data_IF_550450396591
#
_entry.id   IF_550450396591
#
_cell.length_a   1.000
_cell.length_b   1.000
_cell.length_c   1.000
_cell.angle_alpha   90.00
_cell.angle_beta   90.00
_cell.angle_gamma   90.00
#
_symmetry.space_group_name_H-M   'P 1'
#
loop_
_entity.id
_entity.type
_entity.pdbx_description
1 polymer ?
#
# COMPACT_ATOMS: atom_id res chain seq x y z
N UNK A 1 -21.94 -33.30 -23.53
CA UNK A 1 -21.18 -32.17 -24.16
C UNK A 1 -21.26 -31.22 -23.03
N UNK A 2 -21.45 -31.50 -21.97
CA UNK A 2 -21.73 -30.69 -20.53
C UNK A 2 -20.96 -30.18 -19.71
N UNK A 3 -20.67 -31.96 -19.56
CA UNK A 3 -18.79 -31.18 -18.15
C UNK A 3 -18.25 -30.63 -18.78
N UNK A 4 -17.82 -30.43 -19.95
CA UNK A 4 -16.41 -29.60 -20.31
C UNK A 4 -16.84 -28.24 -20.36
N UNK A 5 -18.24 -27.86 -20.74
CA UNK A 5 -18.39 -26.68 -20.58
C UNK A 5 -18.62 -25.77 -19.51
N UNK A 6 -19.20 -26.67 -18.50
CA UNK A 6 -19.02 -26.66 -16.80
C UNK A 6 -17.79 -26.43 -16.41
N UNK A 7 -16.58 -27.14 -16.81
CA UNK A 7 -14.80 -27.07 -16.20
C UNK A 7 -14.29 -26.36 -17.12
N UNK A 8 -14.76 -25.19 -17.93
CA UNK A 8 -14.34 -24.11 -18.87
C UNK A 8 -14.82 -22.82 -18.00
N UNK A 9 -16.25 -22.96 -17.69
CA UNK A 9 -16.99 -21.46 -17.13
C UNK A 9 -16.42 -21.63 -15.42
N UNK A 10 -15.86 -22.79 -14.78
CA UNK A 10 -15.11 -22.83 -13.33
C UNK A 10 -14.01 -22.61 -13.00
N UNK A 11 -12.89 -22.55 -14.59
CA UNK A 11 -11.67 -22.53 -15.29
C UNK A 11 -11.54 -20.80 -14.91
N UNK A 12 -12.77 -20.04 -15.88
CA UNK A 12 -12.92 -18.50 -16.00
C UNK A 12 -13.16 -17.61 -15.05
N UNK A 13 -13.91 -18.55 -13.94
CA UNK A 13 -14.19 -17.86 -12.80
C UNK A 13 -13.13 -17.47 -11.72
N UNK A 14 -12.17 -18.82 -12.30
CA UNK A 14 -11.08 -18.34 -11.16
C UNK A 14 -9.86 -17.62 -11.80
N UNK A 15 -10.16 -17.21 -12.98
CA UNK A 15 -9.10 -16.02 -13.78
C UNK A 15 -9.14 -15.05 -13.58
N UNK A 16 -10.88 -14.67 -13.03
CA UNK A 16 -10.44 -13.15 -12.40
C UNK A 16 -9.53 -12.55 -12.10
N UNK A 17 -8.82 -11.42 -12.21
CA UNK A 17 -7.36 -11.12 -11.70
C UNK A 17 -8.66 -10.51 -9.57
N UNK A 18 -7.63 -10.92 -8.88
CA UNK A 18 -7.93 -10.35 -7.96
C UNK A 18 -7.68 -8.58 -7.94
N UNK A 19 -8.00 -7.77 -7.38
CA UNK A 19 -7.38 -6.59 -7.65
C UNK A 19 -6.49 -6.67 -6.73
N UNK A 20 -5.19 -5.81 -7.07
CA UNK A 20 -4.09 -5.80 -5.98
C UNK A 20 -5.05 -5.13 -5.41
N UNK A 21 -4.63 -5.65 -4.30
CA UNK A 21 -4.47 -4.61 -2.44
C UNK A 21 -2.86 -4.25 -2.60
N UNK A 22 -2.86 -3.23 -2.03
CA UNK A 22 -1.39 -2.92 -1.75
C UNK A 22 -0.92 -3.46 -0.81
N UNK A 23 0.27 -3.09 -0.47
CA UNK A 23 0.25 -3.96 1.02
C UNK A 23 -0.29 -4.63 1.40
N UNK A 24 -0.33 -6.10 1.58
CA UNK A 24 -1.45 -6.65 1.49
C UNK A 24 -1.85 -6.93 3.02
N UNK A 25 -3.06 -7.66 3.47
CA UNK A 25 -4.10 -7.10 4.51
C UNK A 25 -3.33 -6.90 5.93
N UNK A 26 -2.04 -8.33 6.04
CA UNK A 26 -0.83 -8.42 6.81
C UNK A 26 0.02 -7.16 6.83
N UNK A 27 0.49 -6.50 5.88
CA UNK A 27 1.65 -5.97 5.90
C UNK A 27 0.65 -4.08 6.19
N UNK A 28 -0.34 -3.78 5.82
CA UNK A 28 -1.36 -2.62 6.38
C UNK A 28 -1.60 -3.10 7.55
N UNK A 29 -1.86 -3.55 8.41
CA UNK A 29 -1.85 -4.33 9.67
C UNK A 29 -0.95 -3.69 10.47
N UNK A 30 0.47 -4.03 9.87
CA UNK A 30 1.43 -3.99 10.48
C UNK A 30 2.03 -2.38 10.49
N UNK A 31 1.62 -2.19 9.64
CA UNK A 31 1.77 -0.29 9.47
C UNK A 31 0.79 0.87 10.59
N UNK A 32 -0.73 -0.17 10.57
CA UNK A 32 -1.17 0.56 11.35
C UNK A 32 -1.21 0.09 12.84
N UNK A 33 -0.70 -0.80 12.76
CA UNK A 33 0.15 -1.17 14.58
C UNK A 33 1.11 -0.33 15.13
N UNK A 34 1.97 -0.89 13.91
CA UNK A 34 3.23 0.40 14.41
C UNK A 34 2.87 2.04 14.45
N UNK A 35 2.38 2.78 13.91
CA UNK A 35 1.61 3.72 14.01
C UNK A 35 0.76 4.05 15.35
N UNK A 36 0.01 3.02 16.03
CA UNK A 36 -0.62 3.73 17.22
C UNK A 36 0.42 2.58 18.01
N UNK A 37 1.41 1.87 18.57
CA UNK A 37 2.57 1.88 19.31
C UNK A 37 3.22 3.47 18.96
N UNK A 38 3.01 4.36 18.61
CA UNK A 38 4.13 4.95 18.76
C UNK A 38 3.24 7.24 18.59
N UNK A 39 1.93 6.59 18.76
CA UNK A 39 0.99 8.23 18.88
C UNK A 39 0.67 8.17 20.41
N UNK A 40 0.67 9.06 21.12
CA UNK A 40 0.39 9.57 22.28
C UNK A 40 -1.06 9.05 22.69
N UNK A 41 -1.02 8.91 24.27
CA UNK A 41 -2.28 8.05 25.00
C UNK A 41 -3.40 9.48 24.37
N UNK A 42 -3.34 10.05 24.46
CA UNK A 42 -4.41 11.90 23.92
C UNK A 42 -5.18 11.41 22.70
N UNK A 43 -4.08 11.20 21.48
CA UNK A 43 -3.86 10.80 20.54
C UNK A 43 -5.01 9.53 20.06
N UNK A 44 -4.38 8.82 21.17
CA UNK A 44 -4.95 6.78 20.62
C UNK A 44 -6.05 7.38 20.96
N UNK A 45 -6.83 7.94 22.17
CA UNK A 45 -8.02 7.91 23.08
C UNK A 45 -8.83 8.81 22.26
N UNK A 46 -8.48 9.46 21.40
CA UNK A 46 -9.27 10.40 20.23
C UNK A 46 -9.58 9.67 18.84
N UNK A 47 -8.49 9.04 18.73
CA UNK A 47 -8.72 8.33 17.32
C UNK A 47 -9.74 6.86 17.78
N UNK A 48 -9.48 6.38 18.97
CA UNK A 48 -10.72 5.39 19.57
C UNK A 48 -12.14 6.12 19.40
N UNK A 49 -12.62 7.04 20.11
CA UNK A 49 -13.37 7.96 19.68
C UNK A 49 -14.56 7.97 18.92
N UNK A 50 -13.27 7.93 17.14
CA UNK A 50 -13.96 7.92 16.01
C UNK A 50 -14.68 6.51 15.89
N UNK A 51 -14.11 5.40 15.85
CA UNK A 51 -14.85 4.95 15.70
C UNK A 51 -16.00 4.67 15.78
N UNK A 52 -16.80 5.04 16.73
CA UNK A 52 -18.28 5.10 17.19
C UNK A 52 -19.00 5.60 16.28
N UNK A 53 -18.67 6.24 15.37
CA UNK A 53 -19.17 6.41 13.79
C UNK A 53 -19.70 5.75 12.98
N UNK A 54 -18.70 4.58 13.32
CA UNK A 54 -19.02 3.34 12.03
C UNK A 54 -20.09 3.01 11.21
N UNK A 55 -21.33 3.05 11.75
CA UNK A 55 -22.06 2.76 11.45
C UNK A 55 -22.91 3.64 10.31
N UNK A 56 -22.75 4.98 10.31
CA UNK A 56 -23.00 6.40 9.66
C UNK A 56 -22.12 5.84 8.34
N UNK A 57 -20.97 5.80 7.88
CA UNK A 57 -20.27 5.33 6.96
C UNK A 57 -21.40 4.12 5.99
N UNK A 58 -22.18 3.33 6.84
CA UNK A 58 -23.06 2.37 5.88
C UNK A 58 -22.56 1.74 4.97
N UNK A 59 -20.98 0.75 5.42
CA UNK A 59 -20.17 -0.21 4.84
C UNK A 59 -20.42 -1.13 5.53
N UNK A 60 -21.76 -2.28 5.16
CA UNK A 60 -21.61 -3.28 6.44
C UNK A 60 -20.89 -4.33 6.37
N UNK A 61 -20.51 -4.25 5.25
CA UNK A 61 -19.61 -5.87 4.97
C UNK A 61 -18.01 -5.73 4.55
N UNK A 62 -17.55 -4.21 4.89
CA UNK A 62 -16.51 -3.48 5.89
C UNK A 62 -16.03 -2.79 6.72
N UNK A 63 -16.00 -3.67 7.74
CA UNK A 63 -15.65 -3.58 9.55
C UNK A 63 -14.70 -2.19 9.25
N UNK A 64 -14.83 -1.53 10.61
CA UNK A 64 -14.06 0.14 10.54
C UNK A 64 -13.97 0.24 12.40
N UNK A 65 -13.64 -1.03 13.02
CA UNK A 65 -13.84 -0.98 14.45
C UNK A 65 -13.22 -0.47 15.38
N UNK A 66 -11.47 -0.99 14.47
CA UNK A 66 -9.87 -0.35 15.30
C UNK A 66 -8.82 0.41 13.78
N UNK A 67 -7.98 1.04 14.02
CA UNK A 67 -7.11 1.90 13.22
C UNK A 67 -6.51 0.22 11.96
N UNK A 68 -6.68 -1.34 12.99
CA UNK A 68 -6.32 -2.33 11.96
C UNK A 68 -7.32 -2.68 10.70
N UNK A 69 -8.35 -2.63 10.65
CA UNK A 69 -9.61 -2.43 10.28
C UNK A 69 -9.66 -0.97 9.35
N UNK A 70 -9.43 -0.22 9.53
CA UNK A 70 -8.98 1.30 9.11
C UNK A 70 -8.23 0.65 7.65
N UNK A 71 -6.79 0.00 8.08
CA UNK A 71 -5.62 -0.25 7.39
C UNK A 71 -5.55 -0.21 6.18
N UNK A 72 -7.21 -1.63 5.92
CA UNK A 72 -7.89 -2.10 4.78
C UNK A 72 -9.14 -1.82 4.52
N UNK A 73 -9.84 -1.10 5.00
CA UNK A 73 -11.11 -0.76 4.58
C UNK A 73 -11.11 -0.13 3.60
N UNK A 74 -9.99 0.97 2.94
CA UNK A 74 -10.31 1.53 1.56
C UNK A 74 -10.34 0.06 0.50
N UNK A 75 -9.78 -0.34 0.12
CA UNK A 75 -9.17 -1.60 -0.22
C UNK A 75 -10.89 -2.55 -0.57
N UNK A 76 -11.59 -2.92 1.12
CA UNK A 76 -12.44 -3.69 0.59
C UNK A 76 -14.01 -2.91 0.37
N UNK A 77 -13.74 -1.52 0.47
CA UNK A 77 -15.22 -0.58 0.09
C UNK A 77 -15.19 -0.14 -1.12
N UNK A 78 -13.92 -0.52 -1.68
CA UNK A 78 -14.11 -0.50 -3.50
C UNK A 78 -14.07 -1.80 -4.58
N UNK A 79 -14.65 -2.57 -3.46
CA UNK A 79 -15.20 -3.19 -3.92
C UNK A 79 -16.83 -3.37 -4.14
N UNK A 80 -17.38 -2.60 -3.91
CA UNK A 80 -18.53 -1.73 -4.28
C UNK A 80 -18.65 -0.82 -5.16
N UNK A 81 -18.42 -1.36 -6.49
CA UNK A 81 -17.64 -0.23 -7.78
C UNK A 81 -19.07 1.17 -7.61
N UNK A 82 -20.36 0.24 -7.45
CA UNK A 82 -21.24 1.51 -7.91
C UNK A 82 -20.93 2.56 -6.83
N UNK A 83 -20.73 2.74 -5.47
CA UNK A 83 -20.72 3.80 -4.44
C UNK A 83 -18.92 3.94 -4.23
N UNK A 84 -17.71 3.24 -5.21
CA UNK A 84 -16.45 3.58 -4.36
C UNK A 84 -15.85 3.29 -5.63
N UNK A 85 -15.96 2.60 -6.65
CA UNK A 85 -15.14 2.37 -7.80
C UNK A 85 -14.27 3.45 -8.41
N UNK A 86 -14.64 5.05 -7.60
CA UNK A 86 -13.94 6.07 -8.11
C UNK A 86 -12.59 6.52 -7.36
N UNK A 87 -12.73 5.47 -6.63
CA UNK A 87 -11.28 5.95 -5.63
C UNK A 87 -10.68 5.06 -5.81
N UNK A 88 -10.40 4.10 -6.91
CA UNK A 88 -9.11 3.13 -7.64
C UNK A 88 -8.11 3.76 -7.65
N UNK A 89 -8.24 4.88 -8.40
CA UNK A 89 -7.16 5.55 -8.42
C UNK A 89 -6.20 6.60 -7.38
N UNK A 90 -6.63 6.39 -5.74
CA UNK A 90 -6.52 6.99 -5.15
C UNK A 90 -5.34 6.11 -3.93
N UNK A 91 -5.10 4.86 -4.44
CA UNK A 91 -4.16 3.74 -4.27
C UNK A 91 -3.12 3.94 -4.55
N UNK A 92 -2.52 4.95 -5.73
CA UNK A 92 -1.42 4.88 -6.41
C UNK A 92 -1.11 5.77 -7.72
N UNK A 93 0.09 5.74 -7.80
CA UNK A 93 0.58 7.23 -8.68
C UNK A 93 1.70 6.60 -9.75
N UNK A 94 1.16 5.64 -10.49
CA UNK A 94 1.96 5.96 -11.56
C UNK A 94 2.95 6.75 -12.51
N UNK A 95 4.03 6.38 -11.92
CA UNK A 95 5.03 7.49 -12.54
C UNK A 95 5.86 6.59 -13.22
N UNK A 96 6.22 7.24 -14.32
CA UNK A 96 7.52 6.14 -15.56
C UNK A 96 8.88 6.18 -14.75
N UNK A 97 9.56 5.25 -14.53
CA UNK A 97 10.66 4.92 -13.78
C UNK A 97 11.78 5.26 -14.57
N UNK A 98 11.30 5.61 -16.16
CA UNK A 98 12.43 5.58 -17.02
C UNK A 98 12.47 7.21 -17.56
N UNK A 99 12.02 7.85 -16.80
CA UNK A 99 12.28 9.91 -17.11
C UNK A 99 12.42 10.15 -15.64
N UNK A 100 12.47 11.46 -15.88
CA UNK A 100 12.99 12.43 -14.52
C UNK A 100 11.27 12.13 -13.68
N UNK A 101 11.96 11.99 -12.63
CA UNK A 101 10.60 12.10 -11.53
C UNK A 101 9.79 13.29 -11.68
N UNK A 102 8.27 13.33 -12.11
CA UNK A 102 7.40 13.92 -11.72
C UNK A 102 6.10 13.63 -11.33
N UNK A 103 5.86 13.96 -10.03
CA UNK A 103 4.65 13.62 -9.00
C UNK A 103 3.05 14.58 -9.70
N UNK A 104 3.61 15.49 -10.66
CA UNK A 104 2.45 16.40 -10.92
C UNK A 104 1.78 15.36 -12.29
N UNK A 105 2.67 14.96 -13.22
CA UNK A 105 2.60 14.05 -14.26
C UNK A 105 1.30 13.22 -14.07
N UNK A 106 0.93 12.63 -12.89
CA UNK A 106 0.00 11.36 -13.14
C UNK A 106 -1.11 11.66 -11.49
N UNK A 107 -1.35 12.97 -11.33
CA UNK A 107 -2.11 13.12 -10.00
C UNK A 107 -3.31 14.06 -10.81
N UNK A 108 -4.08 13.61 -11.57
CA UNK A 108 -4.74 14.43 -12.07
C UNK A 108 -6.18 14.70 -11.04
N UNK A 109 -6.65 16.28 -10.90
CA UNK A 109 -7.50 16.13 -10.19
C UNK A 109 -7.68 16.30 -8.75
N UNK A 110 -6.30 15.60 -8.16
CA UNK A 110 -5.80 15.33 -6.69
C UNK A 110 -6.08 13.49 -6.28
N UNK A 111 -6.63 12.79 -8.05
CA UNK A 111 -6.65 11.59 -7.73
C UNK A 111 -5.64 10.68 -7.67
N UNK A 112 -4.77 10.92 -6.94
CA UNK A 112 -3.39 10.00 -6.62
C UNK A 112 -3.12 9.49 -4.79
N UNK A 113 -2.42 8.63 -4.76
CA UNK A 113 -2.13 8.44 -3.03
C UNK A 113 -1.51 9.58 -2.50
N UNK A 114 -0.38 10.64 -2.95
CA UNK A 114 0.04 11.33 -2.33
C UNK A 114 -1.02 12.83 -1.72
N UNK A 115 -2.05 13.05 -2.90
CA UNK A 115 -2.70 14.20 -2.87
C UNK A 115 -3.99 13.37 -1.58
N UNK A 116 -4.09 12.34 -2.09
CA UNK A 116 -5.01 11.83 -0.89
C UNK A 116 -4.37 11.50 0.80
N UNK A 117 -3.33 11.59 0.70
CA UNK A 117 -2.71 11.39 2.03
C UNK A 117 -2.88 12.68 2.81
N UNK A 118 -1.95 14.40 1.86
CA UNK A 118 -2.48 15.29 2.30
C UNK A 118 -4.04 15.62 2.55
N UNK A 119 -4.64 15.14 1.63
CA UNK A 119 -6.05 15.63 1.70
C UNK A 119 -7.18 15.13 3.09
N UNK A 120 -6.59 13.66 3.38
CA UNK A 120 -7.45 12.77 4.69
C UNK A 120 -6.75 13.22 5.79
N UNK A 121 -5.77 13.85 6.12
CA UNK A 121 -4.66 13.89 7.31
C UNK A 121 -5.69 15.44 7.53
N UNK A 122 -5.60 16.57 6.69
CA UNK A 122 -6.49 17.77 6.97
C UNK A 122 -7.45 17.85 7.50
N UNK A 123 -8.82 16.75 6.38
CA UNK A 123 -10.03 16.46 6.79
C UNK A 123 -10.18 15.51 8.53
N UNK A 124 -8.81 15.01 8.59
CA UNK A 124 -9.07 14.78 10.17
C UNK A 124 -9.09 15.39 11.21
N UNK A 125 -7.86 16.57 11.33
CA UNK A 125 -7.52 17.21 11.60
C UNK A 125 -8.88 18.52 12.18
N UNK A 126 -9.55 18.00 11.17
CA UNK A 126 -10.79 19.55 11.19
C UNK A 126 -11.80 19.13 12.06
N UNK A 127 -11.66 19.70 13.57
CA UNK A 127 -12.48 19.35 14.61
C UNK A 127 -14.26 19.57 14.43
N UNK A 128 -14.64 20.65 13.28
CA UNK A 128 -15.79 21.10 12.65
C UNK A 128 -16.40 20.13 11.77
N UNK A 129 -15.60 19.30 11.52
CA UNK A 129 -16.70 17.80 10.99
C UNK A 129 -16.83 16.90 11.74
N UNK A 130 -18.01 16.19 11.05
CA UNK A 130 -18.94 15.50 11.39
C UNK A 130 -18.03 14.19 11.81
N UNK A 131 -18.06 13.51 12.89
CA UNK A 131 -17.04 12.54 13.68
C UNK A 131 -17.23 10.72 12.62
N UNK A 132 -18.50 11.32 11.29
CA UNK A 132 -17.99 10.06 10.56
C UNK A 132 -17.71 10.49 9.47
N UNK A 133 -17.25 11.85 8.95
CA UNK A 133 -16.40 12.42 8.20
C UNK A 133 -14.97 12.12 8.24
N UNK A 134 -14.35 12.14 9.94
CA UNK A 134 -13.27 12.00 10.71
C UNK A 134 -12.67 10.96 10.39
N UNK A 135 -13.63 9.96 10.50
CA UNK A 135 -13.43 8.65 10.06
C UNK A 135 -13.10 8.37 9.43
N UNK A 136 -13.93 8.11 8.11
CA UNK A 136 -13.25 8.07 6.57
C UNK A 136 -12.18 8.85 6.12
N UNK A 137 -11.81 10.00 7.26
CA UNK A 137 -10.45 10.42 6.52
C UNK A 137 -9.80 9.87 7.07
N UNK A 138 -9.77 9.42 8.17
CA UNK A 138 -8.81 8.17 9.36
C UNK A 138 -8.51 6.91 8.45
N UNK A 139 -9.53 6.54 8.24
CA UNK A 139 -9.71 5.36 7.33
C UNK A 139 -8.33 5.23 5.65
N UNK A 140 -8.73 6.21 5.19
CA UNK A 140 -8.01 7.14 4.33
C UNK A 140 -6.36 7.18 4.36
N UNK A 141 -6.32 8.15 5.45
CA UNK A 141 -4.97 8.75 5.41
C UNK A 141 -4.53 7.35 6.48
N UNK A 142 -4.81 6.09 7.67
CA UNK A 142 -4.25 4.85 7.60
C UNK A 142 -3.66 3.91 5.96
N UNK A 143 -4.57 3.66 5.20
CA UNK A 143 -4.50 3.10 3.87
C UNK A 143 -3.17 3.62 3.48
N UNK A 144 -3.37 4.72 2.69
CA UNK A 144 -2.75 5.56 1.82
C UNK A 144 -1.96 5.94 2.57
N UNK A 145 -1.42 5.92 3.48
CA UNK A 145 0.13 5.98 4.14
C UNK A 145 1.28 4.70 3.76
N UNK A 146 -0.02 3.60 3.87
CA UNK A 146 0.81 2.73 3.25
C UNK A 146 1.15 2.51 2.27
N UNK A 147 0.46 2.11 1.35
CA UNK A 147 0.52 2.14 -0.46
C UNK A 147 1.33 3.06 -0.90
N UNK A 148 1.50 4.71 -0.07
CA UNK A 148 2.47 5.46 -0.74
C UNK A 148 3.95 4.82 -1.01
N UNK A 149 4.20 4.01 0.61
CA UNK A 149 5.52 3.67 0.55
C UNK A 149 5.73 2.01 0.01
N UNK A 150 4.55 1.54 -0.52
CA UNK A 150 4.47 0.44 -1.29
C UNK A 150 5.02 0.64 -2.79
N UNK A 151 6.75 0.28 -3.38
CA UNK A 151 7.18 1.10 -4.69
C UNK A 151 6.80 0.82 -5.41
N UNK A 152 5.96 -0.40 -5.97
CA UNK A 152 5.11 -0.52 -7.24
C UNK A 152 3.73 -0.25 -7.47
N UNK A 153 3.51 0.85 -6.00
CA UNK A 153 2.07 1.75 -6.03
C UNK A 153 2.37 2.94 -6.51
N UNK A 154 4.29 3.50 -6.47
CA UNK A 154 4.90 5.03 -7.27
C UNK A 154 5.74 4.90 -8.52
N UNK A 155 6.16 3.57 -8.84
CA UNK A 155 6.59 3.13 -9.68
C UNK A 155 6.20 2.49 -10.93
N UNK A 156 6.13 2.93 -12.35
CA UNK A 156 5.73 2.33 -12.80
C UNK A 156 6.91 1.76 -14.26
N UNK A 157 6.12 1.06 -15.30
CA UNK A 157 7.31 1.00 -16.71
C UNK A 157 6.23 0.67 -18.08
N UNK A 158 4.94 1.06 -17.63
CA UNK A 158 3.75 0.82 -18.65
C UNK A 158 3.35 -0.31 -18.24
N UNK A 159 3.45 -1.07 -17.14
CA UNK A 159 2.74 -2.05 -17.08
C UNK A 159 1.76 -2.07 -15.64
N UNK A 160 1.63 -0.93 -15.64
CA UNK A 160 0.10 -0.87 -14.60
C UNK A 160 0.81 -1.31 -13.14
N UNK A 161 2.38 -0.79 -12.33
CA UNK A 161 3.18 -0.94 -11.10
C UNK A 161 3.27 -2.39 -11.58
N UNK A 162 3.80 -3.31 -12.36
CA UNK A 162 4.13 -4.22 -12.31
C UNK A 162 3.02 -5.60 -12.36
N UNK A 163 1.58 -4.94 -12.15
CA UNK A 163 0.22 -5.19 -12.55
C UNK A 163 0.74 -6.42 -14.43
N UNK A 164 1.22 -6.29 -15.04
CA UNK A 164 1.57 -6.95 -16.30
C UNK A 164 2.99 -7.70 -16.10
N UNK A 165 3.85 -7.85 -15.06
CA UNK A 165 4.90 -8.61 -15.33
C UNK A 165 4.52 -9.94 -14.32
N UNK A 166 4.61 -10.61 -15.34
CA UNK A 166 4.38 -12.21 -14.60
C UNK A 166 5.22 -12.19 -13.80
N UNK A 167 5.13 -12.85 -12.66
CA UNK A 167 6.00 -13.19 -11.37
C UNK A 167 6.21 -14.27 -10.74
N UNK A 168 7.23 -15.35 -10.09
CA UNK A 168 7.20 -16.50 -9.18
C UNK A 168 8.08 -15.92 -8.29
N UNK A 169 7.57 -16.50 -6.81
CA UNK A 169 8.50 -15.73 -5.84
C UNK A 169 9.31 -17.72 -5.45
N UNK A 170 10.39 -17.70 -5.53
CA UNK A 170 11.36 -18.83 -5.31
C UNK A 170 10.67 -19.90 -6.59
N UNK A 171 10.92 -20.95 -6.09
CA UNK A 171 10.12 -21.84 -6.73
C UNK A 171 8.32 -22.04 -6.90
N UNK A 172 7.80 -21.12 -6.07
CA UNK A 172 6.39 -20.61 -6.48
C UNK A 172 5.96 -20.85 -7.74
N UNK A 173 5.53 -21.31 -8.37
CA UNK A 173 4.87 -21.26 -9.96
C UNK A 173 2.97 -20.79 -9.73
N UNK A 174 2.98 -20.13 -10.94
CA UNK A 174 1.52 -19.90 -10.65
C UNK A 174 1.13 -18.37 -11.15
N UNK A 175 -0.09 -17.83 -11.13
CA UNK A 175 -0.65 -17.00 -11.49
C UNK A 175 -0.34 -15.63 -10.33
N UNK A 176 0.93 -15.22 -10.41
CA UNK A 176 1.60 -14.07 -9.46
C UNK A 176 2.07 -13.06 -10.77
N UNK A 177 2.08 -11.87 -10.44
CA UNK A 177 2.41 -10.47 -11.14
C UNK A 177 3.25 -10.27 -10.11
N UNK A 178 4.39 -9.22 -10.47
CA UNK A 178 5.61 -8.54 -9.87
C UNK A 178 4.79 -7.45 -8.88
N UNK A 179 3.78 -6.82 -8.95
CA UNK A 179 2.79 -5.79 -8.14
C UNK A 179 2.56 -6.46 -6.54
N UNK A 180 1.76 -8.09 -7.03
CA UNK A 180 1.51 -8.70 -5.95
C UNK A 180 2.69 -9.66 -5.01
N UNK A 181 3.62 -9.94 -5.54
CA UNK A 181 4.99 -10.22 -4.79
C UNK A 181 5.44 -9.67 -4.08
N UNK A 182 5.29 -7.99 -4.57
CA UNK A 182 5.38 -6.81 -3.19
C UNK A 182 5.28 -6.97 -2.45
N UNK A 183 3.68 -6.50 -2.93
CA UNK A 183 2.40 -6.66 -1.69
C UNK A 183 2.51 -7.68 -0.27
N UNK A 184 2.50 -8.92 -0.97
CA UNK A 184 2.23 -10.08 -0.46
C UNK A 184 3.28 -10.76 0.12
N UNK A 185 3.67 -11.78 -0.41
CA UNK A 185 4.92 -13.00 0.08
C UNK A 185 6.20 -12.15 0.53
N UNK A 186 7.06 -11.14 -0.43
CA UNK A 186 8.13 -10.53 -0.04
C UNK A 186 7.47 -9.63 1.07
N UNK A 187 6.57 -9.20 1.52
CA UNK A 187 5.75 -7.99 2.73
C UNK A 187 5.84 -8.97 3.96
N UNK A 188 5.47 -10.29 3.62
CA UNK A 188 4.96 -11.29 5.16
C UNK A 188 5.72 -11.59 5.35
N UNK A 189 7.63 -11.81 4.58
CA UNK A 189 8.43 -12.67 4.32
C UNK A 189 9.42 -11.53 5.48
N UNK A 190 9.49 -10.63 4.96
CA UNK A 190 10.32 -9.54 5.39
C UNK A 190 10.16 -8.74 6.90
N UNK A 191 8.46 -8.81 7.50
CA UNK A 191 7.93 -8.06 8.69
C UNK A 191 8.04 -9.15 9.69
N UNK A 192 7.88 -10.50 8.81
CA UNK A 192 8.01 -12.04 9.89
C UNK A 192 9.71 -12.30 10.21
N UNK A 193 10.86 -12.11 9.37
CA UNK A 193 11.90 -12.19 9.25
C UNK A 193 12.98 -11.20 10.13
N UNK A 194 13.26 -11.51 11.54
CA UNK A 194 13.92 -10.63 12.21
C UNK A 194 13.23 -9.89 13.46
N UNK A 195 13.58 -8.69 14.10
CA UNK A 195 12.93 -8.75 15.60
C UNK A 195 11.70 -7.88 15.10
N UNK A 196 10.73 -7.75 15.79
CA UNK A 196 9.14 -7.43 15.74
C UNK A 196 9.29 -6.07 15.38
N UNK A 197 8.28 -5.15 14.64
CA UNK A 197 8.46 -4.07 14.19
C UNK A 197 7.75 -3.15 15.19
N UNK A 198 6.47 -4.43 15.70
CA UNK A 198 5.66 -3.44 16.38
C UNK A 198 5.82 -3.39 17.78
N UNK A 199 6.51 -1.83 18.00
CA UNK A 199 6.90 -1.58 19.30
C UNK A 199 6.75 0.01 19.62
N UNK A 200 7.03 0.25 20.40
CA UNK A 200 7.32 2.12 20.94
C UNK A 200 8.59 2.16 20.07
N UNK A 201 9.00 3.02 19.61
CA UNK A 201 10.32 3.42 19.13
C UNK A 201 10.83 4.49 19.83
N UNK A 202 11.88 5.11 20.32
CA UNK A 202 12.48 6.40 20.99
C UNK A 202 12.36 7.29 19.51
N UNK A 203 12.90 8.54 20.35
CA UNK A 203 12.79 9.66 19.71
C UNK A 203 13.66 9.99 18.73
N UNK A 204 15.18 9.27 19.21
CA UNK A 204 16.50 9.21 17.97
C UNK A 204 16.23 8.21 17.05
N UNK A 205 15.62 7.32 17.55
CA UNK A 205 15.33 6.30 16.53
C UNK A 205 14.11 6.17 15.47
N UNK A 206 12.97 7.42 15.82
CA UNK A 206 12.23 7.53 14.48
C UNK A 206 12.28 8.90 14.11
N UNK A 207 13.39 9.97 14.53
CA UNK A 207 13.83 11.27 13.69
C UNK A 207 14.13 10.76 12.13
N UNK A 208 14.87 10.20 12.14
CA UNK A 208 15.35 10.20 10.17
C UNK A 208 14.28 9.53 9.55
N UNK A 209 13.04 9.15 9.82
CA UNK A 209 11.98 8.75 9.16
C UNK A 209 11.14 9.58 8.86
N UNK A 210 11.24 10.53 9.92
CA UNK A 210 10.02 11.77 10.14
C UNK A 210 10.48 12.70 8.98
N UNK A 211 11.36 12.56 8.39
CA UNK A 211 11.25 14.05 7.17
C UNK A 211 11.08 13.91 6.23
N UNK A 212 11.18 14.86 5.47
CA UNK A 212 10.61 15.23 3.86
C UNK A 212 9.18 15.48 4.01
N UNK A 213 8.85 15.93 2.73
CA UNK A 213 7.25 16.23 1.70
C UNK A 213 6.45 14.72 1.27
N UNK A 214 5.44 14.71 1.43
CA UNK A 214 4.19 13.33 0.34
C UNK A 214 5.52 13.63 -1.43
N UNK A 215 6.11 14.85 -1.74
CA UNK A 215 6.49 14.62 -2.85
C UNK A 215 7.99 13.37 -2.55
N UNK A 216 8.72 14.47 -1.34
CA UNK A 216 9.93 13.12 -1.29
C UNK A 216 9.45 11.85 -0.98
N UNK A 217 8.42 11.51 -0.15
CA UNK A 217 8.46 10.39 -0.05
C UNK A 217 8.00 9.48 -1.15
N UNK A 218 7.11 9.85 -2.22
CA UNK A 218 6.96 9.78 -3.59
C UNK A 218 8.07 9.32 -4.29
N UNK A 219 8.96 10.03 -3.99
CA UNK A 219 10.59 10.22 -4.97
C UNK A 219 10.80 8.87 -4.50
N UNK A 220 11.45 8.88 -2.84
CA UNK A 220 11.76 7.79 -2.25
C UNK A 220 11.23 6.13 -2.63
N UNK A 221 10.03 6.22 -2.80
CA UNK A 221 9.18 4.81 -3.27
C UNK A 221 9.28 4.55 -4.76
N UNK A 222 9.25 5.69 -5.72
CA UNK A 222 9.87 5.59 -6.98
C UNK A 222 11.01 5.18 -7.42
N UNK A 223 12.20 6.02 -6.70
CA UNK A 223 13.43 5.41 -6.47
C UNK A 223 14.05 4.00 -6.06
N UNK A 224 13.12 3.55 -5.12
CA UNK A 224 13.12 2.36 -4.64
C UNK A 224 12.56 1.17 -6.33
N UNK A 225 11.36 1.35 -6.56
CA UNK A 225 11.00 0.79 -8.23
C UNK A 225 11.71 1.01 -8.94
N UNK A 226 12.67 1.83 -9.65
CA UNK A 226 13.48 2.16 -10.51
C UNK A 226 15.06 1.73 -10.15
N UNK A 227 15.50 1.24 -8.78
CA UNK A 227 16.66 1.32 -8.60
C UNK A 227 16.70 -0.14 -7.72
N UNK A 228 15.83 -0.64 -7.33
CA UNK A 228 15.53 -2.20 -6.53
C UNK A 228 14.47 -2.96 -7.16
N UNK A 229 13.40 -2.54 -7.13
CA UNK A 229 12.42 -3.65 -7.58
C UNK A 229 12.12 -3.96 -9.28
N UNK A 230 12.25 -3.40 -9.90
CA UNK A 230 12.41 -3.49 -11.55
C UNK A 230 13.95 -4.64 -11.86
N UNK A 231 14.80 -3.70 -10.92
CA UNK A 231 15.92 -4.46 -11.66
C UNK A 231 16.40 -5.73 -11.13
N UNK A 232 15.76 -5.80 -9.77
CA UNK A 232 15.86 -7.25 -8.95
C UNK A 232 14.64 -8.51 -9.66
N UNK A 233 13.54 -7.61 -10.54
CA UNK A 233 12.76 -8.85 -11.21
C UNK A 233 12.89 -8.77 -12.52
N UNK A 234 14.14 -8.08 -13.08
CA UNK A 234 14.89 -8.35 -14.88
C UNK A 234 15.94 -9.24 -14.30
N UNK A 235 17.03 -9.52 -13.56
CA UNK A 235 18.05 -9.59 -13.73
C UNK A 235 19.05 -8.57 -14.08
N UNK A 236 18.46 -7.21 -14.38
CA UNK A 236 19.35 -6.54 -15.18
C UNK A 236 18.95 -5.01 -14.74
N UNK A 237 19.48 -4.38 -15.83
CA UNK A 237 19.11 -2.28 -15.86
C UNK A 237 17.48 -2.35 -15.85
N UNK A 238 16.84 -1.83 -14.74
CA UNK A 238 15.40 -1.53 -14.66
C UNK A 238 14.40 -1.04 -16.38
N UNK A 239 15.19 -0.12 -16.78
CA UNK A 239 15.34 0.56 -18.19
C UNK A 239 15.46 -0.31 -19.54
N UNK A 240 16.15 -1.40 -19.26
CA UNK A 240 16.04 -2.07 -20.47
C UNK A 240 15.73 -3.19 -20.81
N UNK A 241 15.38 -4.10 -22.03
CA UNK A 241 14.30 -4.44 -22.57
C UNK A 241 13.46 -5.08 -21.57
N UNK A 242 11.89 -5.00 -22.25
CA UNK A 242 11.20 -6.24 -21.42
C UNK A 242 11.47 -7.38 -21.33
N UNK A 243 10.96 -7.98 -20.44
CA UNK A 243 10.67 -9.65 -20.40
C UNK A 243 9.94 -10.24 -21.33
N UNK A 244 10.41 -11.55 -22.39
CA UNK A 244 10.07 -11.51 -23.67
C UNK A 244 8.57 -12.95 -23.46
N UNK A 245 8.11 -12.56 -23.92
CA UNK A 245 6.48 -13.61 -23.97
C UNK A 245 6.75 -15.04 -23.77
N UNK A 246 6.11 -14.99 -22.50
CA UNK A 246 6.55 -16.46 -21.21
C UNK A 246 7.52 -16.44 -20.41
N UNK A 247 8.62 -15.27 -20.79
CA UNK A 247 9.30 -15.05 -19.64
C UNK A 247 8.55 -14.84 -18.52
N UNK A 248 8.95 -14.98 -16.68
CA UNK A 248 8.24 -14.37 -15.81
C UNK A 248 9.50 -13.82 -15.14
N UNK A 249 9.73 -12.76 -14.30
CA UNK A 249 10.36 -11.98 -13.38
C UNK A 249 10.40 -13.05 -11.66
N UNK A 250 11.78 -13.73 -11.54
CA UNK A 250 11.86 -14.37 -10.76
C UNK A 250 12.56 -13.97 -9.69
N UNK A 251 12.29 -13.83 -8.79
CA UNK A 251 12.86 -13.71 -7.56
C UNK A 251 13.49 -14.88 -6.74
N UNK A 252 14.98 -14.90 -6.63
CA UNK A 252 15.01 -16.52 -5.64
C UNK A 252 15.59 -15.86 -4.79
N UNK A 253 16.20 -17.03 -3.60
CA UNK A 253 15.87 -16.69 -2.54
C UNK A 253 17.00 -15.91 -1.73
N UNK A 254 18.23 -15.34 -3.11
CA UNK A 254 18.84 -15.12 -2.51
C UNK A 254 18.35 -12.84 -2.91
N UNK A 255 17.45 -12.92 -4.19
CA UNK A 255 16.95 -11.82 -4.28
C UNK A 255 16.05 -11.29 -3.54
N UNK A 256 15.47 -12.22 -2.79
CA UNK A 256 14.44 -12.16 -1.76
C UNK A 256 14.92 -11.72 -0.38
N UNK A 257 16.10 -12.39 0.13
CA UNK A 257 16.72 -11.48 1.32
C UNK A 257 17.02 -10.44 0.59
N UNK A 258 17.59 -9.89 -0.25
CA UNK A 258 18.25 -8.53 -0.59
C UNK A 258 16.85 -7.46 -0.49
N UNK A 259 16.23 -8.16 -0.64
CA UNK A 259 14.70 -7.26 -0.89
C UNK A 259 13.97 -7.28 0.97
N UNK A 260 14.09 -7.88 1.86
CA UNK A 260 13.65 -8.25 3.25
C UNK A 260 14.39 -7.15 3.95
N UNK A 261 15.49 -5.90 4.18
CA UNK A 261 15.34 -4.71 4.93
C UNK A 261 15.26 -3.57 4.00
N UNK A 262 15.17 -3.77 2.80
CA UNK A 262 14.46 -2.73 1.72
C UNK A 262 13.13 -2.12 2.64
N UNK A 263 11.98 -3.78 2.25
CA UNK A 263 10.40 -3.63 2.76
C UNK A 263 10.35 -3.70 4.37
N UNK A 264 11.50 -4.00 5.06
CA UNK A 264 11.49 -3.66 6.19
C UNK A 264 11.72 -1.85 6.36
N UNK A 265 12.48 -0.82 6.05
CA UNK A 265 12.62 0.06 5.63
C UNK A 265 11.26 0.86 5.24
N UNK A 266 10.74 0.57 4.28
CA UNK A 266 9.02 0.71 3.88
C UNK A 266 7.91 1.12 4.58
N UNK A 267 8.10 -0.19 5.40
CA UNK A 267 6.82 -0.89 6.40
C UNK A 267 7.05 0.34 7.80
N UNK A 268 8.35 0.50 7.82
CA UNK A 268 8.57 1.10 8.94
C UNK A 268 9.01 2.92 8.56
N UNK A 269 8.91 3.17 7.67
CA UNK A 269 8.80 4.49 7.27
C UNK A 269 7.18 4.70 7.76
N UNK A 270 6.58 3.99 6.57
CA UNK A 270 5.06 3.95 6.32
C UNK A 270 4.18 3.96 7.91
N UNK A 271 4.57 3.09 8.61
CA UNK A 271 3.76 3.11 10.16
C UNK A 271 4.43 4.74 11.09
N UNK A 272 6.26 5.16 10.93
CA UNK A 272 6.10 6.39 11.50
C UNK A 272 5.52 7.00 10.75
N UNK A 273 5.34 7.67 9.84
CA UNK A 273 4.87 8.74 8.96
C UNK A 273 3.70 8.54 9.60
N UNK A 274 2.75 7.83 9.47
CA UNK A 274 1.27 7.64 9.72
C UNK A 274 1.20 8.01 11.22
N UNK A 275 2.44 7.79 12.33
CA UNK A 275 2.36 7.94 13.80
C UNK A 275 2.16 9.29 14.22
N UNK A 276 3.42 10.11 13.40
CA UNK A 276 3.42 11.54 13.32
C UNK A 276 2.06 11.94 12.61
N UNK A 277 1.43 12.27 11.48
CA UNK A 277 0.33 12.12 10.95
C UNK A 277 -1.17 12.69 11.83
N UNK A 278 -1.13 11.13 12.43
CA UNK A 278 -1.66 11.20 13.70
C UNK A 278 -1.95 11.78 14.80
N UNK A 279 -1.02 12.02 15.18
CA UNK A 279 0.07 13.10 16.52
C UNK A 279 -0.36 14.45 16.32
N UNK A 280 -0.12 14.47 14.42
CA UNK A 280 -0.74 15.94 14.45
C UNK A 280 -2.13 16.58 13.93
N UNK A 281 -2.51 15.91 13.86
CA UNK A 281 -4.21 15.48 13.53
C UNK A 281 -5.20 15.47 14.64
N UNK A 282 -4.41 14.41 15.70
CA UNK A 282 -5.58 13.76 16.68
C UNK A 282 -4.80 14.25 18.46
N UNK A 283 -3.67 14.71 18.42
CA UNK A 283 -3.00 15.17 19.38
C UNK A 283 -3.63 16.61 19.99
#
# INVERSE_FOLDING_TARGET
MTMRVFAAWLALLLALPTPALAWGDYGHRTIAQIAEANISPKAKARMNALFRAEKLLATPDCPLRNIGDASVWADCVRRDDLRWGYTAPWHYINMDICKPFDIKANCANGNCVGAQVARNEKLLADKRLPAHVRLEALAWLVHTMGDMHQPMHGGDRGDLGGNRVSAAYGIVEGRMNLHRLWDTPVAERAITQGEPMVRRYAAAERSPYLTGTVEDWALESWSIARDIAYPTAQHGPACGPALKPGERARHDDGDIETLVPVVRQQVLRAGLRLADALERALG
#
